data_IF_843473147855
#
_entry.id   IF_843473147855
#
_cell.length_a   1.000
_cell.length_b   1.000
_cell.length_c   1.000
_cell.angle_alpha   90.00
_cell.angle_beta   90.00
_cell.angle_gamma   90.00
#
_symmetry.space_group_name_H-M   'P 1'
#
loop_
_entity.id
_entity.type
_entity.pdbx_description
1 polymer ?
#
# COMPACT_ATOMS: atom_id res chain seq x y z
N UNK A 1 -24.79 58.47 2.08
CA UNK A 1 -23.78 58.14 2.71
C UNK A 1 -24.48 56.54 2.66
N UNK A 2 -23.18 55.47 2.66
CA UNK A 2 -23.83 54.16 2.49
C UNK A 2 -22.94 53.57 3.45
N UNK A 3 -23.64 52.71 4.61
CA UNK A 3 -22.95 52.08 5.68
C UNK A 3 -21.77 51.27 5.30
N UNK A 4 -20.57 51.30 6.04
CA UNK A 4 -19.60 50.23 5.87
C UNK A 4 -20.26 48.67 5.93
N UNK A 5 -20.14 47.37 5.28
CA UNK A 5 -20.93 46.07 4.28
C UNK A 5 -21.41 46.21 3.40
N UNK A 6 -22.45 47.38 3.25
CA UNK A 6 -23.40 47.57 2.52
C UNK A 6 -23.04 46.92 0.61
N UNK A 7 -23.16 45.76 0.05
CA UNK A 7 -22.58 45.15 -0.75
C UNK A 7 -23.61 46.18 -2.05
N UNK A 8 -23.34 46.73 -2.88
CA UNK A 8 -23.42 48.06 -3.63
C UNK A 8 -23.52 47.05 -5.13
N UNK A 9 -23.24 46.37 -5.61
CA UNK A 9 -23.19 45.31 -6.53
C UNK A 9 -23.42 43.78 -6.60
N UNK A 10 -23.41 42.50 -7.76
CA UNK A 10 -22.77 41.24 -7.28
C UNK A 10 -22.45 41.16 -8.78
N UNK A 11 -21.63 40.76 -9.04
CA UNK A 11 -21.06 40.22 -10.01
C UNK A 11 -21.90 38.84 -10.28
N UNK A 12 -21.94 38.36 -11.50
CA UNK A 12 -22.06 36.54 -11.45
C UNK A 12 -21.02 35.98 -11.01
N UNK A 13 -21.20 34.98 -10.29
CA UNK A 13 -20.58 34.26 -9.51
C UNK A 13 -21.03 32.89 -10.04
N UNK A 14 -21.67 32.37 -10.99
CA UNK A 14 -21.92 30.86 -11.23
C UNK A 14 -20.53 30.31 -11.90
N UNK A 15 -19.74 30.89 -12.89
CA UNK A 15 -18.49 30.05 -13.04
C UNK A 15 -17.74 29.78 -11.60
N UNK A 16 -17.32 30.61 -10.44
CA UNK A 16 -17.00 30.52 -9.58
C UNK A 16 -17.48 29.68 -8.54
N UNK A 17 -18.94 29.26 -8.74
CA UNK A 17 -19.45 28.23 -7.88
C UNK A 17 -19.64 27.02 -8.46
N UNK A 18 -19.15 27.03 -9.91
CA UNK A 18 -19.33 25.53 -10.71
C UNK A 18 -17.95 25.46 -10.13
N UNK A 19 -16.78 26.08 -10.20
CA UNK A 19 -15.04 25.56 -9.79
C UNK A 19 -15.33 24.85 -8.56
N UNK A 20 -15.44 25.79 -7.59
CA UNK A 20 -15.43 25.09 -6.18
C UNK A 20 -16.62 23.90 -6.11
N UNK A 21 -17.86 23.70 -6.84
CA UNK A 21 -18.22 22.46 -7.11
C UNK A 21 -17.49 21.32 -7.64
N UNK A 22 -16.68 21.73 -8.50
CA UNK A 22 -15.34 21.01 -9.00
C UNK A 22 -14.47 20.20 -7.86
N UNK A 23 -13.97 21.09 -7.24
CA UNK A 23 -12.76 21.43 -6.47
C UNK A 23 -13.31 20.27 -5.51
N UNK A 24 -14.42 20.91 -4.90
CA UNK A 24 -15.00 20.08 -3.59
C UNK A 24 -15.02 18.52 -4.09
N UNK A 25 -15.57 17.72 -5.28
CA UNK A 25 -15.36 16.61 -5.71
C UNK A 25 -13.95 16.53 -5.97
N UNK A 26 -13.53 16.73 -6.48
CA UNK A 26 -12.11 16.77 -6.34
C UNK A 26 -11.22 16.11 -4.81
N UNK A 27 -11.80 16.72 -4.35
CA UNK A 27 -11.00 16.77 -2.82
C UNK A 27 -11.95 15.47 -1.92
N UNK A 28 -12.54 14.86 -2.27
CA UNK A 28 -13.81 13.76 -1.73
C UNK A 28 -12.94 12.73 -2.76
N UNK A 29 -12.71 12.83 -3.79
CA UNK A 29 -12.16 11.57 -5.11
C UNK A 29 -10.19 11.45 -3.91
N UNK A 30 -10.05 12.45 -3.59
CA UNK A 30 -8.44 12.42 -2.91
C UNK A 30 -8.00 11.95 -1.47
N UNK A 31 -9.49 12.14 -0.61
CA UNK A 31 -9.49 11.43 0.25
C UNK A 31 -9.70 10.22 0.57
N UNK A 32 -11.07 9.75 -0.38
CA UNK A 32 -10.60 8.35 -0.55
C UNK A 32 -10.05 7.72 -1.37
N UNK A 33 -8.75 7.99 -2.04
CA UNK A 33 -7.38 7.75 -2.79
C UNK A 33 -6.68 7.37 -1.52
N UNK A 34 -6.33 8.13 -0.53
CA UNK A 34 -5.76 8.11 0.62
C UNK A 34 -6.12 6.84 1.49
N UNK A 35 -7.63 6.27 1.55
CA UNK A 35 -8.16 5.33 2.43
C UNK A 35 -7.56 4.08 1.58
N UNK A 36 -7.97 4.42 0.03
CA UNK A 36 -7.75 2.72 -0.05
C UNK A 36 -6.43 2.27 0.05
N UNK A 37 -5.25 3.63 -0.51
CA UNK A 37 -4.18 3.11 -0.20
C UNK A 37 -3.12 2.71 1.00
N UNK A 38 -3.81 3.45 1.78
CA UNK A 38 -3.73 3.39 3.56
C UNK A 38 -4.37 1.72 3.56
N UNK A 39 -5.26 1.20 3.10
CA UNK A 39 -6.36 -0.24 2.90
C UNK A 39 -5.15 -1.39 2.31
N UNK A 40 -4.55 -0.73 1.00
CA UNK A 40 -3.45 -1.68 0.49
C UNK A 40 -2.65 -1.68 1.00
N UNK A 41 -1.73 -1.03 2.07
CA UNK A 41 -0.43 -0.81 2.76
C UNK A 41 -0.91 -1.79 3.77
N UNK A 42 -1.99 -1.38 4.53
CA UNK A 42 -2.09 -2.83 5.31
C UNK A 42 -2.53 -4.08 4.81
N UNK A 43 -2.84 -4.26 3.99
CA UNK A 43 -2.81 -5.80 3.50
C UNK A 43 -1.02 -5.94 2.99
N UNK A 44 -0.55 -5.33 2.08
CA UNK A 44 0.80 -5.73 1.75
C UNK A 44 2.01 -5.97 3.04
N UNK A 45 1.32 -5.56 4.32
CA UNK A 45 1.94 -5.84 5.44
C UNK A 45 1.58 -7.32 5.98
N UNK A 46 0.29 -7.68 5.79
CA UNK A 46 -0.13 -8.71 6.42
C UNK A 46 0.38 -10.35 5.56
N UNK A 47 0.41 -9.82 4.06
CA UNK A 47 1.02 -10.78 3.29
C UNK A 47 2.63 -10.71 3.74
N UNK A 48 3.49 -10.02 3.72
CA UNK A 48 4.74 -10.19 4.61
C UNK A 48 4.63 -10.80 5.59
N UNK A 49 3.68 -10.63 6.62
CA UNK A 49 3.47 -11.83 8.00
C UNK A 49 3.29 -13.11 7.32
N UNK A 50 2.89 -13.51 6.50
CA UNK A 50 1.92 -14.73 6.04
C UNK A 50 3.37 -15.40 5.16
N UNK A 51 4.16 -14.96 4.71
CA UNK A 51 5.18 -14.64 3.85
C UNK A 51 6.51 -15.47 4.82
N UNK A 52 6.53 -15.00 5.77
CA UNK A 52 7.54 -14.83 7.11
C UNK A 52 7.05 -16.44 7.28
N UNK A 53 5.73 -16.35 7.71
CA UNK A 53 5.79 -17.80 8.64
C UNK A 53 5.72 -19.11 7.29
N UNK A 54 5.72 -18.51 6.33
CA UNK A 54 5.82 -19.91 5.00
C UNK A 54 7.28 -20.44 5.16
N UNK A 55 7.90 -18.93 5.00
CA UNK A 55 9.51 -19.32 4.90
C UNK A 55 10.29 -19.86 6.06
N UNK A 56 9.71 -19.68 7.48
CA UNK A 56 10.01 -20.36 8.41
C UNK A 56 9.19 -21.53 8.64
N UNK A 57 7.94 -21.90 8.34
CA UNK A 57 7.86 -23.58 7.47
C UNK A 57 8.95 -23.90 6.79
N UNK A 58 9.33 -24.01 5.78
CA UNK A 58 10.41 -24.44 4.72
C UNK A 58 11.51 -24.60 5.49
N UNK A 59 11.88 -23.47 5.92
CA UNK A 59 13.18 -23.87 6.69
C UNK A 59 13.14 -25.02 7.86
N UNK A 60 12.21 -25.04 8.52
CA UNK A 60 12.14 -26.41 9.46
C UNK A 60 12.15 -27.59 8.83
N UNK A 61 11.90 -27.40 7.49
CA UNK A 61 11.62 -28.56 6.37
C UNK A 61 12.42 -29.00 6.33
N UNK A 62 13.65 -27.91 5.72
CA UNK A 62 15.15 -28.16 4.70
C UNK A 62 16.16 -28.50 6.32
N UNK A 63 15.44 -28.05 7.42
CA UNK A 63 16.61 -28.17 8.51
C UNK A 63 16.43 -29.76 8.93
N UNK A 64 14.81 -30.45 9.11
CA UNK A 64 14.48 -31.92 9.24
C UNK A 64 15.12 -32.78 7.78
N UNK A 65 15.11 -32.51 6.70
CA UNK A 65 15.47 -32.99 5.82
C UNK A 65 16.96 -32.89 5.23
N UNK A 66 17.79 -32.40 5.68
CA UNK A 66 19.32 -32.27 6.06
C UNK A 66 19.85 -33.36 6.97
N UNK A 67 19.24 -32.83 7.80
CA UNK A 67 19.51 -34.23 9.24
C UNK A 67 19.20 -35.58 8.94
N UNK A 68 18.30 -35.96 7.77
CA UNK A 68 17.90 -37.36 7.20
C UNK A 68 18.02 -38.00 6.20
N UNK A 69 18.88 -36.99 5.40
CA UNK A 69 19.38 -37.12 4.33
C UNK A 69 20.69 -37.87 4.66
N UNK A 70 21.81 -37.54 5.18
CA UNK A 70 23.07 -38.17 5.87
C UNK A 70 22.52 -39.45 6.44
N UNK A 71 21.88 -40.28 7.31
CA UNK A 71 21.69 -41.62 7.11
C UNK A 71 20.76 -42.37 6.47
N UNK A 72 20.32 -42.03 5.48
CA UNK A 72 19.51 -42.01 4.03
C UNK A 72 17.97 -42.45 4.44
N UNK A 73 17.41 -41.45 5.36
CA UNK A 73 16.10 -41.83 5.35
C UNK A 73 15.28 -41.43 4.54
N UNK A 74 15.47 -40.15 4.12
CA UNK A 74 15.15 -39.58 2.82
C UNK A 74 16.32 -39.25 1.57
N UNK A 75 15.45 -39.43 0.36
CA UNK A 75 16.22 -39.22 -0.43
C UNK A 75 16.73 -37.91 -0.98
N UNK A 76 17.95 -37.95 -1.13
CA UNK A 76 18.52 -36.63 -2.10
C UNK A 76 17.76 -35.63 -3.00
N UNK A 77 16.84 -36.09 -3.57
CA UNK A 77 16.11 -35.57 -4.11
C UNK A 77 14.84 -34.64 -3.26
N UNK A 78 14.37 -35.10 -2.21
CA UNK A 78 13.84 -34.45 -0.97
C UNK A 78 14.11 -34.03 -0.35
N UNK A 79 15.48 -33.75 -0.16
CA UNK A 79 16.31 -32.46 0.53
C UNK A 79 16.30 -31.40 -0.65
N UNK A 80 16.96 -31.49 -2.14
CA UNK A 80 17.05 -30.72 -2.95
C UNK A 80 15.58 -30.24 -3.14
N UNK A 81 14.30 -30.73 -3.24
CA UNK A 81 13.54 -30.00 -3.01
C UNK A 81 13.03 -29.01 -2.30
N UNK A 82 13.48 -29.49 -1.06
CA UNK A 82 13.28 -28.49 0.44
C UNK A 82 14.15 -27.37 0.25
N UNK A 83 15.02 -27.32 -0.19
CA UNK A 83 16.26 -25.88 -0.50
C UNK A 83 15.30 -25.41 -1.51
N UNK A 84 14.59 -26.16 -2.90
CA UNK A 84 14.23 -24.91 -3.94
C UNK A 84 13.14 -24.25 -3.41
N UNK A 85 12.38 -25.12 -2.52
CA UNK A 85 11.04 -24.92 -1.71
C UNK A 85 11.58 -23.35 -0.92
N UNK A 86 12.27 -23.51 0.35
CA UNK A 86 12.67 -22.62 1.09
C UNK A 86 13.63 -21.28 0.61
N UNK A 87 14.55 -21.45 -0.47
CA UNK A 87 14.60 -20.45 -1.78
C UNK A 87 13.14 -19.77 -2.31
N UNK A 88 12.43 -20.33 -2.84
CA UNK A 88 11.65 -19.52 -3.20
C UNK A 88 10.58 -19.11 -2.20
N UNK A 89 10.47 -19.69 -1.29
CA UNK A 89 9.55 -18.83 -0.11
C UNK A 89 10.20 -17.68 0.47
N UNK A 90 11.84 -17.55 0.13
CA UNK A 90 12.45 -16.29 0.50
C UNK A 90 12.37 -15.15 -0.36
N UNK A 91 12.09 -15.73 -1.44
CA UNK A 91 11.91 -14.42 -2.70
C UNK A 91 10.83 -13.78 -2.36
N UNK A 92 9.90 -14.88 -2.61
CA UNK A 92 8.18 -14.31 -2.54
C UNK A 92 8.39 -12.87 -1.42
N UNK A 93 9.29 -13.34 -0.18
CA UNK A 93 9.07 -12.78 0.97
C UNK A 93 9.89 -11.31 0.95
N UNK A 94 10.97 -11.38 -0.22
CA UNK A 94 11.90 -10.35 -0.15
C UNK A 94 10.89 -9.30 -1.49
N UNK A 95 9.97 -9.76 -2.42
CA UNK A 95 9.17 -9.12 -3.42
C UNK A 95 8.18 -8.76 -2.83
N UNK A 96 7.39 -9.06 -1.81
CA UNK A 96 6.13 -8.42 -0.70
C UNK A 96 6.67 -7.48 -0.35
N UNK A 97 8.32 -7.45 0.94
CA UNK A 97 8.71 -6.70 1.42
C UNK A 97 9.08 -5.48 0.53
N UNK A 98 9.25 -5.50 -0.64
CA UNK A 98 9.64 -4.42 -1.81
C UNK A 98 8.01 -3.69 -1.99
N UNK A 99 6.85 -4.35 -2.02
CA UNK A 99 5.65 -4.03 -2.22
C UNK A 99 5.30 -3.20 -1.13
N UNK A 100 5.35 -3.83 -0.50
CA UNK A 100 4.88 -2.63 1.05
C UNK A 100 5.80 -1.64 0.95
N UNK A 101 6.62 -0.90 0.39
CA UNK A 101 7.53 -0.33 0.43
C UNK A 101 6.72 0.08 -0.85
N UNK A 102 6.47 0.12 -2.13
CA UNK A 102 5.56 0.70 -3.35
C UNK A 102 4.53 1.24 -2.49
N UNK A 103 3.60 0.58 -1.88
CA UNK A 103 2.36 0.26 -1.06
C UNK A 103 2.53 1.58 -0.44
N UNK A 104 3.62 1.95 0.40
CA UNK A 104 3.63 3.17 1.76
C UNK A 104 4.04 4.19 0.40
N UNK A 105 4.69 4.17 -0.04
CA UNK A 105 4.79 5.39 -1.28
C UNK A 105 3.99 5.89 -2.06
N UNK A 106 2.81 4.70 -2.34
CA UNK A 106 1.54 5.11 -3.28
C UNK A 106 0.44 6.22 -1.79
N UNK A 107 0.87 5.81 -0.44
CA UNK A 107 0.03 6.28 0.71
C UNK A 107 0.37 7.78 0.56
N UNK A 108 1.83 8.27 0.65
CA UNK A 108 2.53 9.39 0.93
C UNK A 108 2.48 10.48 -0.29
N UNK A 109 2.14 9.48 -1.98
CA UNK A 109 1.72 10.67 -2.75
C UNK A 109 -0.29 10.91 -2.91
N UNK A 110 -0.67 9.83 -2.53
CA UNK A 110 -1.88 10.11 -2.07
C UNK A 110 -2.44 11.57 -1.09
N UNK A 111 -1.65 11.29 -0.09
CA UNK A 111 -1.33 12.46 1.21
C UNK A 111 -0.73 13.83 0.06
N UNK A 112 -0.21 13.73 -0.04
CA UNK A 112 0.08 14.98 -1.05
C UNK A 112 -0.78 15.50 -1.55
N UNK A 113 -1.19 14.72 -2.83
CA UNK A 113 -2.28 15.10 -4.06
C UNK A 113 -3.36 15.15 -2.92
N UNK A 114 -4.18 14.69 -1.56
CA UNK A 114 -4.65 15.69 -1.03
C UNK A 114 -4.48 17.13 -0.11
N UNK A 115 -3.64 17.62 0.26
CA UNK A 115 -2.77 18.53 0.72
C UNK A 115 -2.86 19.60 -0.70
N UNK A 116 -2.93 19.25 -1.89
CA UNK A 116 -2.94 19.85 -2.98
C UNK A 116 -4.11 20.39 -3.31
N UNK A 117 -5.42 19.13 -3.46
CA UNK A 117 -6.68 19.69 -3.82
C UNK A 117 -7.41 20.60 -2.68
N UNK A 118 -6.89 20.35 -0.79
CA UNK A 118 -7.08 21.22 0.50
C UNK A 118 -6.65 22.35 -0.53
N UNK A 119 -5.66 23.27 -1.19
CA UNK A 119 -5.15 24.08 -1.03
C UNK A 119 -5.64 25.08 -1.98
N UNK A 120 -6.53 23.89 -2.81
CA UNK A 120 -7.53 24.87 -4.19
C UNK A 120 -8.83 25.45 -3.68
N UNK A 121 -8.95 24.48 -2.35
CA UNK A 121 -10.83 25.17 -1.93
C UNK A 121 -10.37 26.27 -0.86
N UNK A 122 -8.88 26.44 -0.27
CA UNK A 122 -8.80 27.27 0.50
C UNK A 122 -8.81 28.78 0.28
#
# INVERSE_FOLDING_TARGET
EVKTGVVLARVDDRLYRQQVQMDLAALGVAQEQVAVNQSSLAAARKTVTSDRLDLAEKQRDLARDASLTKPGFVSRQTYDLAVTAAGQSAAVLARDEALVKVAANNVSLAEASLKAAQARIA
#
